data_IF_366330460499
#
_entry.id   IF_366330460499
#
_cell.length_a   1.000
_cell.length_b   1.000
_cell.length_c   1.000
_cell.angle_alpha   90.00
_cell.angle_beta   90.00
_cell.angle_gamma   90.00
#
_symmetry.space_group_name_H-M   'P 1'
#
loop_
_entity.id
_entity.type
_entity.pdbx_description
1 polymer ?
#
# COMPACT_ATOMS: atom_id res chain seq x y z
N UNK A 1 0.92 -21.53 6.11
CA UNK A 1 0.98 -20.41 5.09
C UNK A 1 1.91 -21.04 3.54
N UNK A 2 2.98 -21.24 3.68
CA UNK A 2 4.43 -21.57 2.90
C UNK A 2 3.17 -22.94 1.59
N UNK A 3 2.99 -23.74 2.02
CA UNK A 3 1.94 -24.55 1.72
C UNK A 3 0.73 -23.49 0.50
N UNK A 4 0.01 -23.18 0.97
CA UNK A 4 -1.01 -21.78 0.38
C UNK A 4 -0.10 -20.70 -0.51
N UNK A 5 1.07 -20.46 -0.35
CA UNK A 5 1.90 -20.35 -1.78
C UNK A 5 2.14 -20.60 -2.95
N UNK A 6 2.30 -22.29 -2.65
CA UNK A 6 2.48 -23.31 -3.66
C UNK A 6 1.18 -23.55 -4.35
N UNK A 7 0.18 -23.20 -3.61
CA UNK A 7 -1.38 -23.39 -4.23
C UNK A 7 -1.72 -22.37 -4.75
N UNK A 8 -1.15 -21.68 -4.84
CA UNK A 8 -1.45 -19.98 -5.44
C UNK A 8 -0.94 -20.26 -6.76
N UNK A 9 0.10 -20.22 -6.71
CA UNK A 9 1.19 -20.33 -7.82
C UNK A 9 1.13 -21.32 -8.80
N UNK A 10 0.87 -22.56 -8.76
CA UNK A 10 0.39 -23.77 -8.61
C UNK A 10 -1.02 -23.77 -9.78
N UNK A 11 -2.11 -22.57 -9.15
CA UNK A 11 -3.18 -22.28 -9.99
C UNK A 11 -4.42 -23.56 -9.22
N UNK A 12 -4.33 -24.53 -8.27
CA UNK A 12 -4.98 -25.32 -7.98
C UNK A 12 -6.15 -24.97 -7.57
N UNK A 13 -6.10 -23.34 -6.81
CA UNK A 13 -7.67 -23.22 -6.42
C UNK A 13 -8.53 -22.40 -7.35
N UNK A 14 -9.80 -23.38 -7.60
CA UNK A 14 -10.98 -22.76 -8.29
C UNK A 14 -12.07 -21.62 -8.00
N UNK A 15 -11.98 -22.10 -6.43
CA UNK A 15 -13.68 -21.67 -6.10
C UNK A 15 -12.98 -20.59 -5.57
N UNK A 16 -12.56 -19.51 -5.90
CA UNK A 16 -11.87 -17.97 -4.71
C UNK A 16 -13.22 -17.65 -4.21
N UNK A 17 -14.68 -17.15 -5.22
CA UNK A 17 -15.86 -16.42 -5.08
C UNK A 17 -15.66 -16.78 -3.66
N UNK A 18 -15.78 -18.29 -2.98
CA UNK A 18 -16.21 -18.93 -1.17
C UNK A 18 -14.99 -18.42 -0.37
N UNK A 19 -13.61 -18.91 -0.80
CA UNK A 19 -12.59 -18.51 -0.30
C UNK A 19 -11.97 -17.67 0.05
N UNK A 20 -11.82 -16.39 -0.89
CA UNK A 20 -11.25 -15.42 -1.02
C UNK A 20 -11.32 -14.42 0.64
N UNK A 21 -12.38 -14.20 0.98
CA UNK A 21 -13.19 -13.22 1.55
C UNK A 21 -12.40 -13.96 2.98
N UNK A 22 -12.76 -14.99 3.45
CA UNK A 22 -12.25 -15.47 4.97
C UNK A 22 -10.27 -15.65 4.61
N UNK A 23 -10.47 -15.66 3.45
CA UNK A 23 -8.59 -16.11 3.50
C UNK A 23 -7.92 -14.79 3.92
N UNK A 24 -8.44 -13.86 3.23
CA UNK A 24 -8.12 -12.44 3.47
C UNK A 24 -7.98 -11.85 4.31
N UNK A 25 -9.36 -12.37 5.34
CA UNK A 25 -9.10 -11.43 6.57
C UNK A 25 -8.06 -12.32 7.57
N UNK A 26 -8.18 -13.80 7.89
CA UNK A 26 -7.45 -14.61 8.64
C UNK A 26 -5.34 -13.84 8.47
N UNK A 27 -5.52 -13.70 7.26
CA UNK A 27 -4.42 -13.07 6.76
C UNK A 27 -4.16 -11.69 7.41
N UNK A 28 -4.93 -11.12 6.90
CA UNK A 28 -4.96 -9.08 7.69
C UNK A 28 -4.93 -9.06 8.94
N UNK A 29 -5.48 -9.99 9.66
CA UNK A 29 -5.58 -10.34 11.09
C UNK A 29 -4.02 -10.74 11.26
N UNK A 30 -3.54 -11.72 10.67
CA UNK A 30 -2.20 -12.38 11.00
C UNK A 30 -1.22 -11.19 10.89
N UNK A 31 -0.87 -9.85 10.48
CA UNK A 31 -0.27 -9.09 10.51
C UNK A 31 -0.39 -8.30 12.03
N UNK A 32 -1.14 -9.27 12.90
CA UNK A 32 -1.16 -8.69 14.27
C UNK A 32 -0.51 -9.78 15.35
N UNK A 33 0.11 -10.66 14.70
CA UNK A 33 0.88 -11.93 15.24
C UNK A 33 2.13 -11.24 15.94
N UNK A 34 2.32 -11.93 17.10
CA UNK A 34 3.97 -11.54 17.91
C UNK A 34 5.00 -12.27 17.28
N UNK A 35 4.57 -12.87 15.99
CA UNK A 35 5.73 -13.77 15.83
C UNK A 35 6.27 -12.68 14.60
N UNK A 36 7.00 -11.94 14.39
CA UNK A 36 7.77 -11.22 13.01
C UNK A 36 7.47 -12.36 11.82
N UNK A 37 8.22 -13.47 12.12
CA UNK A 37 8.28 -14.80 10.44
C UNK A 37 6.90 -14.44 10.51
N UNK A 38 6.12 -15.25 11.15
CA UNK A 38 4.59 -14.72 10.86
C UNK A 38 4.25 -13.95 10.23
N UNK A 39 4.03 -12.85 10.67
CA UNK A 39 3.75 -11.67 10.03
C UNK A 39 4.39 -11.39 8.68
N UNK A 40 5.63 -11.46 8.09
CA UNK A 40 5.95 -11.61 7.40
C UNK A 40 5.87 -12.59 5.92
N UNK A 41 5.25 -13.75 6.55
CA UNK A 41 4.67 -15.02 5.96
C UNK A 41 3.47 -14.46 4.89
N UNK A 42 2.61 -14.00 5.89
CA UNK A 42 1.43 -13.36 5.69
C UNK A 42 1.49 -12.31 4.84
N UNK A 43 1.95 -11.16 4.99
CA UNK A 43 2.76 -10.01 3.78
C UNK A 43 2.47 -11.11 2.75
N UNK A 44 3.61 -11.89 2.47
CA UNK A 44 3.77 -12.94 1.29
C UNK A 44 2.94 -13.35 0.41
N UNK A 45 1.99 -14.20 1.55
CA UNK A 45 1.15 -15.05 0.78
C UNK A 45 0.00 -14.08 0.03
N UNK A 46 -0.17 -12.77 0.74
CA UNK A 46 -0.85 -11.26 0.03
C UNK A 46 -0.63 -10.44 -1.02
N UNK A 47 0.68 -10.80 -0.71
CA UNK A 47 1.82 -10.81 -2.43
C UNK A 47 0.94 -11.63 -3.76
N UNK A 48 1.61 -12.92 -3.39
CA UNK A 48 1.10 -13.76 -4.20
C UNK A 48 -0.08 -13.66 -4.73
N UNK A 49 -1.06 -13.65 -3.41
CA UNK A 49 -2.73 -13.41 -3.81
C UNK A 49 -3.00 -12.26 -5.01
N UNK A 50 -2.55 -11.18 -4.54
CA UNK A 50 -2.56 -9.96 -5.40
C UNK A 50 -1.99 -10.72 -7.43
N UNK A 51 -0.67 -11.21 -7.05
CA UNK A 51 -0.38 -11.58 -8.04
C UNK A 51 -1.17 -12.74 -9.46
N UNK A 52 -1.68 -13.53 -8.43
CA UNK A 52 -2.50 -14.51 -8.80
C UNK A 52 -3.98 -14.10 -9.18
N UNK A 53 -4.89 -13.49 -9.03
CA UNK A 53 -5.69 -13.40 -8.28
C UNK A 53 -6.33 -11.39 -8.00
N UNK A 54 -5.53 -10.34 -8.59
CA UNK A 54 -5.95 -9.23 -8.57
C UNK A 54 -7.43 -8.48 -8.45
N UNK A 55 -7.69 -9.21 -9.41
CA UNK A 55 -9.83 -8.66 -9.52
C UNK A 55 -10.46 -8.63 -7.86
N UNK A 56 -9.89 -10.13 -7.36
CA UNK A 56 -10.70 -10.43 -6.25
C UNK A 56 -10.76 -9.13 -4.87
N UNK A 57 -9.42 -8.27 -5.30
CA UNK A 57 -9.29 -7.11 -3.87
C UNK A 57 -10.13 -5.80 -4.26
N UNK A 58 -10.80 -5.98 -5.82
CA UNK A 58 -11.08 -4.39 -6.01
C UNK A 58 -12.03 -3.81 -4.66
N UNK A 59 -13.32 -4.73 -4.33
CA UNK A 59 -13.92 -4.48 -3.36
C UNK A 59 -13.37 -4.08 -1.97
N UNK A 60 -12.38 -4.60 -1.48
CA UNK A 60 -11.03 -4.56 -0.32
C UNK A 60 -10.16 -4.09 -0.07
N UNK A 61 -9.64 -3.48 -1.47
CA UNK A 61 -8.85 -2.24 -1.80
C UNK A 61 -8.40 -1.51 -1.15
N UNK A 62 -9.14 -0.70 -0.32
CA UNK A 62 -8.94 0.40 0.81
C UNK A 62 -8.51 -0.12 2.16
N UNK A 63 -9.46 -1.04 2.93
CA UNK A 63 -8.81 -1.84 3.86
C UNK A 63 -7.39 -2.60 3.60
N UNK A 64 -7.21 -3.41 2.37
CA UNK A 64 -6.05 -4.03 2.18
C UNK A 64 -5.23 -2.98 2.22
N UNK A 65 -5.22 -2.09 1.59
CA UNK A 65 -3.79 -1.36 0.98
C UNK A 65 -3.70 -0.70 2.54
N UNK A 66 -4.74 -0.03 3.67
CA UNK A 66 -4.05 0.10 4.74
C UNK A 66 -3.35 -0.74 5.96
N UNK A 67 -3.82 -2.06 5.52
CA UNK A 67 -2.95 -2.78 6.46
C UNK A 67 -1.72 -3.08 5.57
N UNK A 68 -1.16 -2.99 4.33
CA UNK A 68 -0.22 -2.81 3.76
C UNK A 68 0.92 -2.52 4.47
N UNK A 69 0.32 -1.04 4.11
CA UNK A 69 1.25 0.53 4.53
C UNK A 69 1.43 0.45 5.92
N UNK A 70 0.34 -0.13 7.07
CA UNK A 70 0.75 0.10 8.21
C UNK A 70 1.73 -1.29 8.84
N UNK A 71 1.87 -2.32 7.99
CA UNK A 71 2.68 -2.72 8.00
C UNK A 71 4.25 -2.51 7.63
N UNK A 72 4.66 -1.60 6.67
CA UNK A 72 5.45 -0.69 5.82
C UNK A 72 6.09 0.09 7.26
N UNK A 73 5.59 -0.07 8.67
CA UNK A 73 6.02 0.67 9.68
C UNK A 73 6.11 -0.37 10.48
N UNK A 74 6.43 -1.58 10.22
CA UNK A 74 6.72 -2.34 11.50
C UNK A 74 8.03 -2.25 12.22
N UNK A 75 8.20 -2.67 13.51
CA UNK A 75 9.26 -2.96 14.37
C UNK A 75 10.56 -3.71 13.53
N UNK A 76 9.76 -4.86 12.64
CA UNK A 76 11.20 -5.39 12.16
C UNK A 76 11.37 -5.46 10.62
N UNK A 77 12.39 -5.07 10.64
CA UNK A 77 13.08 -4.95 9.14
C UNK A 77 12.94 -5.98 8.31
N UNK A 78 12.49 -7.54 8.49
CA UNK A 78 12.18 -8.20 7.47
C UNK A 78 10.82 -8.05 6.83
N UNK A 79 9.91 -7.70 7.94
CA UNK A 79 8.34 -7.69 8.17
C UNK A 79 8.30 -6.12 7.03
N UNK A 80 8.81 -5.00 7.44
CA UNK A 80 9.10 -3.69 6.49
C UNK A 80 9.12 -3.92 5.23
N UNK A 81 9.82 -5.07 4.84
CA UNK A 81 10.73 -5.08 3.68
C UNK A 81 9.77 -6.22 2.79
N UNK A 82 9.36 -7.19 3.62
CA UNK A 82 7.97 -7.52 2.89
C UNK A 82 6.79 -6.87 2.85
N UNK A 83 6.32 -6.07 3.17
CA UNK A 83 5.34 -4.84 3.26
C UNK A 83 5.84 -4.13 2.22
N UNK A 84 6.52 -3.78 1.25
CA UNK A 84 6.85 -2.94 0.66
C UNK A 84 6.96 -4.15 -0.37
N UNK A 85 7.31 -4.79 -0.44
CA UNK A 85 7.60 -5.61 -1.60
C UNK A 85 5.96 -6.50 -2.27
N UNK A 86 5.14 -6.52 -1.26
CA UNK A 86 3.46 -6.51 -1.14
C UNK A 86 3.09 -5.07 -1.63
N UNK A 87 3.45 -3.76 -1.12
CA UNK A 87 2.89 -2.68 -1.40
C UNK A 87 3.68 -2.58 -3.50
N UNK A 88 5.11 -2.87 -3.67
CA UNK A 88 5.21 -3.01 -4.65
C UNK A 88 4.36 -3.79 -5.78
N UNK A 89 4.26 -4.83 -5.50
CA UNK A 89 3.52 -5.56 -6.14
C UNK A 89 1.36 -4.95 -6.01
N UNK A 90 1.62 -4.33 -5.25
CA UNK A 90 -0.05 -4.20 -5.37
C UNK A 90 -0.04 -2.79 -6.23
N UNK A 91 0.92 -2.03 -6.46
CA UNK A 91 1.20 -1.17 -7.45
C UNK A 91 1.38 -1.52 -8.79
N UNK A 92 1.70 -2.27 -8.91
CA UNK A 92 1.96 -3.33 -10.65
C UNK A 92 0.58 -3.94 -11.14
N UNK A 93 0.23 -4.90 -10.14
CA UNK A 93 -0.78 -5.82 -10.44
C UNK A 93 -3.13 -5.13 -10.71
N UNK A 94 -3.09 -4.14 -9.46
CA UNK A 94 -4.15 -3.92 -9.27
C UNK A 94 -4.16 -3.04 -10.18
N UNK A 95 -5.03 -2.29 -10.84
CA UNK A 95 -5.93 -1.16 -11.50
C UNK A 95 -5.07 0.07 -11.09
N UNK A 96 -4.30 0.98 -11.95
CA UNK A 96 -4.04 1.88 -11.32
C UNK A 96 -5.21 3.51 -10.53
N UNK A 97 -5.71 3.59 -11.67
CA UNK A 97 -6.77 4.21 -11.08
C UNK A 97 -7.85 3.81 -9.61
N UNK A 98 -7.99 2.65 -9.21
CA UNK A 98 -7.97 2.08 -7.88
C UNK A 98 -6.94 2.54 -6.66
N UNK A 99 -5.89 2.30 -7.00
CA UNK A 99 -4.76 2.02 -6.45
C UNK A 99 -4.62 4.04 -6.29
N UNK A 100 -5.17 4.92 -7.22
CA UNK A 100 -4.64 6.61 -7.09
C UNK A 100 -5.86 7.18 -6.04
N UNK A 101 -7.20 6.27 -6.52
CA UNK A 101 -8.71 6.74 -5.71
C UNK A 101 -8.42 6.21 -4.16
N UNK A 102 -7.39 4.81 -3.74
CA UNK A 102 -7.45 4.63 -2.06
C UNK A 102 -6.43 5.47 -1.69
N UNK A 103 -5.01 5.46 -2.33
CA UNK A 103 -4.27 6.55 -1.79
C UNK A 103 -4.14 8.05 -1.62
N UNK A 104 -4.89 8.35 -2.39
CA UNK A 104 -4.89 10.18 -2.16
C UNK A 104 -5.71 10.58 -1.07
N UNK A 105 -6.76 9.85 -0.66
CA UNK A 105 -7.40 10.18 0.88
C UNK A 105 -6.79 9.56 2.03
N UNK A 106 -5.90 8.34 1.33
CA UNK A 106 -4.91 7.65 2.89
C UNK A 106 -3.71 8.77 3.27
N UNK A 107 -3.23 9.62 2.08
CA UNK A 107 -1.90 10.83 2.47
C UNK A 107 -2.62 11.66 2.96
N UNK A 108 -3.99 12.52 2.71
CA UNK A 108 -4.41 13.28 3.45
C UNK A 108 -5.05 12.90 4.43
N UNK A 109 -5.15 11.69 5.12
CA UNK A 109 -5.44 11.55 6.63
C UNK A 109 -3.81 11.30 7.62
N UNK A 110 -4.14 12.57 8.69
CA UNK A 110 -3.20 13.10 9.42
C UNK A 110 -2.92 12.07 10.87
N UNK A 111 -4.20 11.11 10.75
CA UNK A 111 -4.31 9.99 11.61
C UNK A 111 -3.60 8.62 11.67
N UNK A 112 -3.76 8.40 10.85
CA UNK A 112 -3.30 6.86 10.35
C UNK A 112 -1.80 6.62 10.34
N UNK A 113 -1.03 7.88 10.05
CA UNK A 113 0.39 7.76 10.14
C UNK A 113 1.31 7.08 9.17
N UNK A 114 0.28 6.77 8.10
CA UNK A 114 0.85 5.96 7.00
C UNK A 114 1.39 6.74 5.64
N UNK A 115 1.77 8.40 5.98
CA UNK A 115 1.77 9.33 5.02
C UNK A 115 2.92 8.94 4.01
N UNK A 116 4.17 8.48 4.69
CA UNK A 116 5.38 8.35 3.98
C UNK A 116 5.40 6.52 2.94
N UNK A 117 4.59 5.83 3.80
CA UNK A 117 4.53 4.78 2.68
C UNK A 117 3.90 4.89 1.72
N UNK A 118 2.23 5.42 2.05
CA UNK A 118 1.15 5.72 0.94
C UNK A 118 1.83 6.35 -0.36
N UNK A 119 2.73 7.42 -0.15
CA UNK A 119 3.06 8.78 -0.91
C UNK A 119 4.01 7.66 -1.52
N UNK A 120 5.14 6.38 -1.46
CA UNK A 120 6.20 5.89 -1.91
C UNK A 120 5.56 5.01 -2.71
N UNK A 121 4.24 4.75 -2.53
CA UNK A 121 3.29 3.44 -3.21
C UNK A 121 2.75 4.22 -4.00
N UNK A 122 1.84 5.81 -4.09
CA UNK A 122 1.60 6.32 -4.94
C UNK A 122 2.57 6.84 -6.26
N UNK A 123 3.64 7.17 -5.71
CA UNK A 123 4.71 7.52 -6.62
C UNK A 123 5.03 6.19 -7.52
N UNK A 124 5.17 5.10 -7.47
CA UNK A 124 5.04 3.98 -8.07
C UNK A 124 3.77 3.89 -8.70
N UNK A 125 3.12 3.89 -8.46
CA UNK A 125 1.84 3.97 -9.39
C UNK A 125 1.65 4.56 -10.10
N UNK A 126 1.81 5.81 -10.12
CA UNK A 126 1.96 7.29 -11.24
C UNK A 126 3.08 6.43 -12.05
N UNK A 127 4.33 6.17 -11.45
CA UNK A 127 5.16 5.62 -12.32
C UNK A 127 4.83 4.99 -13.45
N UNK A 128 3.77 4.00 -13.24
CA UNK A 128 3.45 2.90 -13.84
C UNK A 128 2.06 3.25 -14.82
N UNK A 129 1.42 4.67 -14.65
CA UNK A 129 0.36 4.86 -14.85
C UNK A 129 0.77 5.68 -16.61
N UNK A 130 -0.41 5.48 -17.16
CA UNK A 130 -0.63 6.45 -18.43
C UNK A 130 -0.74 8.08 -17.98
N UNK A 131 0.40 8.58 -19.05
CA UNK A 131 0.22 10.19 -19.06
C UNK A 131 -1.57 11.18 -18.92
N UNK A 132 -2.12 10.35 -19.34
CA UNK A 132 -3.71 10.65 -19.42
C UNK A 132 -4.67 10.37 -17.94
N UNK A 133 -4.44 9.71 -17.32
CA UNK A 133 -4.58 9.43 -16.42
C UNK A 133 -3.93 9.87 -15.55
N UNK A 134 -2.49 10.23 -14.94
CA UNK A 134 -2.09 11.02 -14.67
C UNK A 134 -2.74 12.69 -14.52
N UNK A 135 -2.88 13.25 -15.59
CA UNK A 135 -3.61 15.01 -16.04
C UNK A 135 -4.53 14.63 -15.08
N UNK A 136 -5.57 13.65 -15.05
CA UNK A 136 -6.69 13.52 -14.44
C UNK A 136 -6.64 13.76 -13.08
N UNK A 137 -5.40 12.49 -12.51
CA UNK A 137 -5.78 12.93 -11.18
C UNK A 137 -4.66 14.03 -10.67
N UNK A 138 -4.15 14.76 -11.74
CA UNK A 138 -2.64 15.86 -11.00
C UNK A 138 -3.35 16.82 -10.29
N UNK A 139 -4.58 17.48 -9.85
CA UNK A 139 -5.39 18.09 -9.17
C UNK A 139 -5.30 17.84 -7.50
N UNK A 140 -5.74 16.18 -7.88
CA UNK A 140 -5.96 15.17 -6.58
C UNK A 140 -4.09 14.94 -5.57
N UNK A 141 -2.87 14.99 -6.61
CA UNK A 141 -2.00 14.72 -5.97
C UNK A 141 -0.74 15.88 -5.60
N UNK A 142 -1.30 16.93 -5.98
CA UNK A 142 -0.73 18.57 -5.77
C UNK A 142 -0.80 18.75 -3.95
N UNK A 143 -1.87 18.59 -3.63
CA UNK A 143 -2.19 18.92 -2.01
C UNK A 143 -1.57 17.76 -1.04
N UNK A 144 -1.68 16.96 -1.46
CA UNK A 144 -1.04 15.30 -0.71
C UNK A 144 1.08 15.81 -1.01
N UNK A 145 1.72 16.17 -2.00
CA UNK A 145 2.90 16.23 -2.14
C UNK A 145 3.19 17.79 -1.44
N UNK A 146 2.65 18.82 -1.35
CA UNK A 146 2.81 20.02 -1.02
C UNK A 146 2.94 20.60 0.61
N UNK A 147 2.04 19.37 1.04
CA UNK A 147 1.78 19.32 2.52
C UNK A 147 2.89 18.44 3.25
N UNK A 148 3.66 17.35 2.32
CA UNK A 148 4.81 16.92 2.90
C UNK A 148 5.94 17.72 2.69
N UNK A 149 6.17 18.44 1.56
CA UNK A 149 6.78 19.36 1.16
C UNK A 149 7.14 21.00 2.25
N UNK A 150 6.13 21.47 2.85
CA UNK A 150 5.98 21.97 4.17
C UNK A 150 6.20 21.74 5.32
N UNK A 151 6.42 20.51 5.44
CA UNK A 151 6.24 19.55 6.60
C UNK A 151 7.76 20.02 7.15
N UNK A 152 8.51 19.06 5.62
CA UNK A 152 9.86 19.17 5.77
C UNK A 152 10.60 20.05 5.67
N UNK A 153 10.19 21.26 5.33
CA UNK A 153 10.85 22.75 5.03
C UNK A 153 10.52 23.30 6.05
N UNK A 154 10.02 23.48 6.29
CA UNK A 154 9.01 24.55 7.77
C UNK A 154 10.11 24.46 9.10
N UNK A 155 11.10 23.62 9.42
CA UNK A 155 12.04 23.70 10.20
C UNK A 155 13.58 24.36 10.00
N UNK A 156 13.41 25.14 8.22
CA UNK A 156 14.83 25.44 8.15
C UNK A 156 14.01 27.05 7.06
N UNK A 157 13.59 27.85 7.71
CA UNK A 157 13.43 29.24 6.76
C UNK A 157 13.95 29.91 7.72
N UNK A 158 15.39 31.00 6.88
CA UNK A 158 15.69 32.05 7.77
C UNK A 158 14.34 33.01 7.97
N UNK A 159 14.60 33.65 9.20
CA UNK A 159 13.84 34.95 9.74
C UNK A 159 14.84 36.05 8.30
N UNK A 160 13.77 36.37 7.02
CA UNK A 160 14.46 37.44 6.54
C UNK A 160 13.56 38.55 7.03
N UNK A 161 14.46 39.37 8.59
CA UNK A 161 13.90 40.82 8.84
C UNK A 161 13.90 41.50 7.61
N UNK A 162 12.94 42.14 7.40
CA UNK A 162 12.73 43.57 7.12
C UNK A 162 13.16 44.72 7.81
N UNK A 163 14.36 44.89 7.72
CA UNK A 163 14.26 46.12 8.46
C UNK A 163 14.98 47.40 7.35
N UNK A 164 14.58 48.60 7.64
CA UNK A 164 14.51 49.83 6.41
C UNK A 164 15.53 50.45 6.68
#
# INVERSE_FOLDING_TARGET
>A
MLKLIKLLRDGVISNWDEYFKPTLLILLETLGDDGHETRALALRVLQELVRAKPELFHDFAYLFVIKVLEACRDSEKSVIRAAEDCANTVAQNLPQELCLNVLTPLINDSQLHINLPAIKMQMQVIQNSSPELVHEFINALIPGLVIVGISRFGTQLPHFKHED
#
